data_IF_931284878586
#
_entry.id   IF_931284878586
#
_cell.length_a   1.000
_cell.length_b   1.000
_cell.length_c   1.000
_cell.angle_alpha   90.00
_cell.angle_beta   90.00
_cell.angle_gamma   90.00
#
_symmetry.space_group_name_H-M   'P 1'
#
loop_
_entity.id
_entity.type
_entity.pdbx_description
1 polymer ?
#
# COMPACT_ATOMS: atom_id res chain seq x y z
N UNK A 1 20.85 21.74 24.97
CA UNK A 1 21.17 21.46 23.59
C UNK A 1 20.26 19.92 23.25
N UNK A 2 19.05 19.84 22.60
CA UNK A 2 18.55 18.65 22.48
C UNK A 2 19.45 17.51 21.43
N UNK A 3 19.39 16.35 22.29
CA UNK A 3 19.91 15.48 21.38
C UNK A 3 19.92 15.24 20.08
N UNK A 4 20.39 15.80 18.64
CA UNK A 4 19.49 15.73 17.43
C UNK A 4 19.77 14.05 17.15
N UNK A 5 18.73 13.90 16.83
CA UNK A 5 18.51 11.93 16.50
C UNK A 5 19.38 12.03 14.99
N UNK A 6 20.46 11.99 14.38
CA UNK A 6 21.66 12.03 13.45
C UNK A 6 21.68 10.56 12.99
N UNK A 7 21.38 10.58 11.60
CA UNK A 7 21.20 9.17 10.71
C UNK A 7 22.36 9.29 9.83
N UNK A 8 23.50 8.85 9.56
CA UNK A 8 24.02 8.85 8.15
C UNK A 8 24.36 7.59 7.53
N UNK A 9 23.83 7.85 5.81
CA UNK A 9 24.35 6.59 5.33
C UNK A 9 25.50 6.92 4.35
N UNK A 10 26.45 6.42 4.83
CA UNK A 10 27.75 6.57 4.16
C UNK A 10 28.21 4.95 2.47
N UNK A 11 28.76 6.31 2.02
CA UNK A 11 29.73 5.36 0.65
C UNK A 11 28.24 4.45 -0.32
N UNK A 12 27.33 4.66 -0.68
CA UNK A 12 26.51 4.32 -1.10
C UNK A 12 27.13 4.72 -2.66
N UNK A 13 26.96 3.11 -3.19
CA UNK A 13 27.54 2.88 -4.45
C UNK A 13 26.90 3.88 -5.77
N UNK A 14 25.35 3.62 -5.57
CA UNK A 14 24.82 4.16 -6.18
C UNK A 14 23.16 4.63 -5.47
N UNK A 15 22.93 5.69 -5.73
CA UNK A 15 21.09 6.40 -5.21
C UNK A 15 20.61 6.99 -6.55
N UNK A 16 19.13 6.37 -6.90
CA UNK A 16 18.18 6.10 -7.34
C UNK A 16 17.41 7.53 -6.87
N UNK A 17 17.29 8.94 -6.85
CA UNK A 17 16.40 10.07 -5.93
C UNK A 17 15.18 9.83 -5.96
N UNK A 18 14.72 9.86 -6.96
CA UNK A 18 13.26 9.46 -7.38
C UNK A 18 12.64 11.00 -7.11
N UNK A 19 13.73 12.41 -7.42
CA UNK A 19 13.31 14.01 -7.29
C UNK A 19 12.64 13.92 -8.75
N UNK A 20 12.06 15.15 -9.00
CA UNK A 20 11.66 15.64 -10.36
C UNK A 20 12.71 15.52 -12.04
N UNK A 21 13.69 14.88 -11.69
CA UNK A 21 14.83 14.76 -12.67
C UNK A 21 14.85 13.14 -12.94
N UNK A 22 14.44 12.35 -11.46
CA UNK A 22 15.08 11.23 -11.71
C UNK A 22 16.35 10.55 -11.56
N UNK A 23 17.51 11.74 -10.37
CA UNK A 23 18.59 11.72 -10.59
C UNK A 23 19.63 9.86 -10.16
N UNK A 24 19.99 9.42 -10.76
CA UNK A 24 21.48 8.63 -10.13
C UNK A 24 22.45 8.78 -9.80
N UNK A 25 22.97 9.06 -9.05
CA UNK A 25 23.98 9.44 -8.08
C UNK A 25 24.70 8.21 -7.84
N UNK A 26 26.65 8.69 -7.77
CA UNK A 26 26.86 8.06 -7.89
C UNK A 26 28.23 8.71 -6.50
N UNK A 27 28.77 7.14 -5.28
CA UNK A 27 29.01 7.29 -4.38
C UNK A 27 28.89 8.89 -3.67
N UNK A 28 27.52 8.76 -2.99
CA UNK A 28 27.22 9.80 -2.39
C UNK A 28 26.82 9.03 -0.94
N UNK A 29 26.74 10.45 -0.13
CA UNK A 29 26.34 10.05 1.33
C UNK A 29 25.44 10.78 1.12
N UNK A 30 24.09 10.67 2.69
CA UNK A 30 22.46 11.17 2.64
C UNK A 30 22.66 11.65 4.32
N UNK A 31 22.70 12.31 5.13
CA UNK A 31 22.69 12.98 6.55
C UNK A 31 21.12 13.01 6.50
N UNK A 32 20.59 12.69 7.63
CA UNK A 32 19.43 12.30 8.07
C UNK A 32 19.20 12.98 9.33
N UNK A 33 18.50 14.50 9.73
CA UNK A 33 18.42 14.94 10.97
C UNK A 33 16.61 14.71 11.51
N UNK A 34 16.54 13.78 13.03
CA UNK A 34 15.05 14.29 13.37
C UNK A 34 13.86 13.72 12.05
N UNK A 35 14.29 12.49 11.26
CA UNK A 35 13.80 12.11 10.46
C UNK A 35 13.65 12.85 9.22
N UNK A 36 14.40 13.91 9.07
CA UNK A 36 14.71 14.92 7.60
C UNK A 36 16.09 15.10 7.20
N UNK A 37 15.89 14.82 5.60
CA UNK A 37 17.61 14.85 4.85
C UNK A 37 17.20 15.85 5.12
N UNK A 38 18.82 16.28 5.13
CA UNK A 38 19.68 17.46 5.17
C UNK A 38 20.47 17.45 4.20
N UNK A 39 21.05 16.69 3.92
CA UNK A 39 21.99 16.81 3.17
C UNK A 39 22.46 15.29 2.05
N UNK A 40 22.58 15.50 0.60
CA UNK A 40 22.76 14.30 -0.03
C UNK A 40 24.36 14.86 -1.05
N UNK A 41 25.21 14.50 -0.46
CA UNK A 41 26.23 15.05 -1.00
C UNK A 41 27.62 13.90 -0.92
N UNK A 42 28.65 13.96 -1.61
CA UNK A 42 29.85 13.19 -1.61
C UNK A 42 30.77 13.51 -0.47
N UNK A 43 31.35 12.44 0.74
CA UNK A 43 32.43 12.93 1.43
C UNK A 43 31.56 13.45 2.92
N UNK A 44 30.42 13.81 3.14
CA UNK A 44 29.77 14.11 4.25
C UNK A 44 30.63 13.60 5.64
N UNK A 45 31.33 14.91 6.32
CA UNK A 45 32.17 14.44 7.49
C UNK A 45 31.52 13.95 8.63
N UNK A 46 31.80 13.43 9.59
CA UNK A 46 31.02 13.04 10.44
C UNK A 46 31.08 13.81 11.53
N UNK A 47 31.00 14.37 12.74
CA UNK A 47 31.45 14.56 13.68
C UNK A 47 31.60 13.98 15.01
N UNK A 48 30.74 12.14 15.07
CA UNK A 48 31.18 11.30 15.72
C UNK A 48 30.08 11.17 16.86
N UNK A 49 28.65 11.75 16.43
CA UNK A 49 27.29 12.01 16.79
C UNK A 49 25.86 10.94 15.94
N UNK A 50 26.31 11.02 15.04
CA UNK A 50 25.70 10.09 14.01
C UNK A 50 26.02 8.22 14.00
N UNK A 51 24.50 8.19 13.71
CA UNK A 51 24.47 6.70 13.37
C UNK A 51 24.79 6.36 12.38
N UNK A 52 25.66 5.44 12.24
CA UNK A 52 26.77 5.08 10.22
C UNK A 52 25.89 3.98 9.99
N UNK A 53 25.55 4.16 8.79
CA UNK A 53 24.59 2.96 7.83
C UNK A 53 25.93 2.76 6.92
N UNK A 54 26.60 2.09 6.87
CA UNK A 54 27.68 1.49 5.40
C UNK A 54 26.96 1.16 4.02
N UNK A 55 26.82 1.99 3.54
CA UNK A 55 26.15 1.55 2.39
C UNK A 55 26.99 0.88 1.01
N UNK A 56 28.40 0.75 1.50
CA UNK A 56 29.03 0.08 0.30
C UNK A 56 28.52 -1.45 -0.34
N UNK A 57 28.90 -1.25 -1.67
CA UNK A 57 28.09 -2.13 -2.56
C UNK A 57 26.67 -2.06 -2.73
N UNK A 58 26.05 -0.96 -2.00
CA UNK A 58 24.78 -1.02 -2.07
C UNK A 58 24.13 -0.04 -3.12
N UNK A 59 22.56 -0.19 -3.39
CA UNK A 59 22.12 1.13 -3.83
C UNK A 59 20.63 1.46 -2.99
N UNK A 60 20.98 3.32 -2.80
CA UNK A 60 20.06 3.51 -1.97
C UNK A 60 18.94 4.05 -3.29
N UNK A 61 17.11 3.55 -2.25
CA UNK A 61 15.82 4.00 -2.99
C UNK A 61 15.03 4.90 -1.94
N UNK A 62 14.68 5.95 -2.45
CA UNK A 62 13.41 6.01 -0.93
C UNK A 62 12.76 4.47 -0.82
N UNK A 63 11.82 4.75 0.11
CA UNK A 63 11.09 3.43 0.85
C UNK A 63 10.28 3.77 -0.36
N UNK A 64 9.75 2.65 -0.69
CA UNK A 64 8.62 2.43 -1.47
C UNK A 64 7.42 2.44 -0.43
N UNK A 65 6.31 2.68 -1.05
CA UNK A 65 4.92 3.38 -0.56
C UNK A 65 4.05 2.26 -1.39
N UNK A 66 3.24 1.46 -0.33
CA UNK A 66 2.31 0.77 -0.69
C UNK A 66 0.73 1.52 -0.28
N UNK A 67 -0.07 1.72 -1.61
CA UNK A 67 -1.73 2.25 -1.32
C UNK A 67 -2.72 1.51 -1.35
N UNK A 68 -2.22 0.14 -1.13
CA UNK A 68 -3.67 -0.97 -0.58
C UNK A 68 -2.77 -2.10 -0.46
N UNK A 69 -3.74 -2.53 0.52
CA UNK A 69 -3.26 -3.94 1.10
C UNK A 69 -4.93 -3.60 2.24
N UNK A 70 -4.87 -5.48 2.02
CA UNK A 70 -5.69 -6.14 3.47
C UNK A 70 -5.03 -6.85 4.38
N UNK A 71 -4.02 -5.88 5.09
CA UNK A 71 -3.28 -6.86 6.13
C UNK A 71 -4.12 -7.99 6.70
N UNK A 72 -5.50 -7.75 7.48
CA UNK A 72 -5.74 -9.43 7.92
C UNK A 72 -6.19 -10.51 7.15
N UNK A 73 -5.66 -9.85 5.55
CA UNK A 73 -5.89 -11.56 4.98
C UNK A 73 -4.48 -12.38 4.97
N UNK A 74 -3.43 -11.61 5.62
CA UNK A 74 -1.96 -12.04 5.92
C UNK A 74 -2.26 -14.02 6.81
N UNK A 75 -3.04 -13.93 7.36
CA UNK A 75 -3.05 -15.48 7.62
C UNK A 75 -4.25 -16.31 6.93
N UNK A 76 -4.51 -15.93 5.93
CA UNK A 76 -5.38 -16.60 4.80
C UNK A 76 -4.39 -16.75 3.89
N UNK A 77 -3.06 -16.53 3.36
CA UNK A 77 -2.22 -16.94 1.78
C UNK A 77 -3.06 -18.43 1.22
N UNK A 78 -3.08 -18.40 -0.19
CA UNK A 78 -3.40 -19.77 -0.48
C UNK A 78 -4.05 -20.67 -0.04
N UNK A 79 -5.21 -19.90 0.33
CA UNK A 79 -6.47 -21.25 0.79
C UNK A 79 -6.97 -21.62 -0.71
N UNK A 80 -6.87 -23.50 -0.14
CA UNK A 80 -7.24 -24.20 -1.84
C UNK A 80 -8.44 -23.53 -2.19
N UNK A 81 -9.68 -23.41 -2.10
CA UNK A 81 -10.92 -23.33 -1.79
C UNK A 81 -10.73 -21.75 -3.00
N UNK A 82 -10.13 -20.64 -2.73
CA UNK A 82 -9.77 -20.04 -3.37
C UNK A 82 -9.21 -20.09 -4.49
N UNK A 83 -7.78 -20.69 -4.69
CA UNK A 83 -7.33 -20.73 -6.09
C UNK A 83 -7.45 -20.51 -6.92
N UNK A 84 -8.82 -20.75 -7.64
CA UNK A 84 -9.12 -21.02 -9.04
C UNK A 84 -10.36 -20.03 -9.19
N UNK A 85 -10.94 -19.53 -8.25
CA UNK A 85 -11.67 -19.01 -8.20
C UNK A 85 -11.83 -17.24 -8.75
N UNK A 86 -12.72 -16.74 -9.33
CA UNK A 86 -12.93 -15.08 -9.74
C UNK A 86 -13.38 -14.41 -8.34
N UNK A 87 -13.32 -13.25 -8.47
CA UNK A 87 -13.54 -12.32 -7.12
C UNK A 87 -14.56 -12.55 -6.18
N UNK A 88 -16.08 -12.45 -6.81
CA UNK A 88 -17.42 -13.04 -6.16
C UNK A 88 -17.18 -14.33 -5.09
N UNK A 89 -16.71 -15.52 -5.89
CA UNK A 89 -16.47 -16.89 -5.72
C UNK A 89 -15.48 -16.97 -4.47
N UNK A 90 -14.67 -16.36 -4.67
CA UNK A 90 -13.35 -16.25 -4.01
C UNK A 90 -13.32 -15.60 -2.67
N UNK A 91 -14.66 -14.50 -2.85
CA UNK A 91 -14.69 -13.63 -1.16
C UNK A 91 -15.98 -14.75 -0.58
N UNK A 92 -16.92 -15.57 -1.68
CA UNK A 92 -17.70 -16.70 -0.71
C UNK A 92 -17.16 -17.23 0.17
N UNK A 93 -16.07 -17.73 -0.44
CA UNK A 93 -14.81 -18.69 0.04
C UNK A 93 -14.40 -18.14 1.58
N UNK A 94 -13.90 -17.07 1.60
CA UNK A 94 -13.11 -16.61 2.92
C UNK A 94 -13.68 -16.10 3.65
N UNK A 95 -15.17 -15.30 3.27
CA UNK A 95 -15.54 -14.26 4.01
C UNK A 95 -16.26 -15.50 5.84
N UNK A 96 -16.04 -16.44 5.28
CA UNK A 96 -16.44 -17.43 6.24
C UNK A 96 -15.16 -17.77 7.42
N UNK A 97 -14.47 -17.86 6.47
CA UNK A 97 -12.55 -18.20 7.55
C UNK A 97 -12.94 -16.58 8.05
N UNK A 98 -12.77 -15.41 7.76
CA UNK A 98 -12.77 -14.15 8.56
C UNK A 98 -13.55 -13.79 9.38
N UNK A 99 -15.02 -14.14 9.18
CA UNK A 99 -16.02 -13.87 10.31
C UNK A 99 -15.36 -14.64 11.51
N UNK A 100 -14.32 -15.33 11.94
CA UNK A 100 -13.74 -16.16 12.92
C UNK A 100 -12.93 -14.96 13.81
N UNK A 101 -12.22 -14.26 12.89
CA UNK A 101 -11.14 -13.19 13.74
C UNK A 101 -11.73 -12.47 14.36
N UNK A 102 -10.84 -12.11 15.16
CA UNK A 102 -10.87 -11.02 16.52
C UNK A 102 -9.79 -10.29 16.29
N UNK A 103 -9.72 -9.91 17.76
CA UNK A 103 -8.35 -8.49 18.00
C UNK A 103 -7.15 -9.08 17.79
N UNK A 104 -6.57 -10.74 18.34
CA UNK A 104 -5.04 -11.28 18.13
C UNK A 104 -5.08 -11.60 16.43
N UNK A 105 -6.21 -11.99 15.79
CA UNK A 105 -5.95 -12.65 14.24
C UNK A 105 -5.43 -10.93 13.70
N UNK A 106 -6.35 -10.07 13.95
CA UNK A 106 -6.13 -8.41 13.10
C UNK A 106 -4.63 -8.18 13.55
N UNK A 107 -4.73 -8.08 14.66
CA UNK A 107 -3.27 -7.49 15.03
C UNK A 107 -2.03 -8.50 14.58
N UNK A 108 -2.25 -9.67 14.70
CA UNK A 108 -0.65 -10.61 14.15
C UNK A 108 -0.63 -10.61 12.70
N UNK A 109 -2.07 -10.55 11.71
CA UNK A 109 -1.82 -10.25 10.36
C UNK A 109 -1.39 -9.32 9.96
N UNK A 110 -1.88 -8.27 10.89
CA UNK A 110 -1.23 -6.79 10.75
C UNK A 110 0.79 -6.67 10.70
N UNK A 111 0.85 -7.16 12.11
CA UNK A 111 2.61 -7.06 12.09
C UNK A 111 3.07 -7.90 11.13
N UNK A 112 2.79 -9.47 10.53
CA UNK A 112 3.47 -10.20 9.52
C UNK A 112 3.20 -9.31 8.05
N UNK A 113 1.90 -8.48 7.64
CA UNK A 113 2.24 -8.05 6.47
C UNK A 113 2.41 -6.93 6.09
N UNK A 114 3.12 -6.07 7.75
CA UNK A 114 3.69 -4.90 7.65
C UNK A 114 5.33 -5.37 7.61
N UNK A 115 5.56 -6.76 8.27
CA UNK A 115 7.44 -7.17 8.20
C UNK A 115 7.36 -7.76 6.89
N UNK A 116 6.28 -8.31 5.99
CA UNK A 116 6.92 -8.62 5.27
C UNK A 116 7.04 -7.57 3.62
N UNK A 117 6.22 -6.41 3.74
CA UNK A 117 6.30 -5.06 3.02
C UNK A 117 7.64 -4.56 3.43
N UNK A 118 7.80 -4.41 4.59
CA UNK A 118 9.48 -3.72 5.17
C UNK A 118 10.48 -4.53 4.43
N UNK A 119 10.10 -5.75 4.36
CA UNK A 119 11.23 -6.39 3.72
C UNK A 119 11.88 -6.60 2.55
N UNK A 120 10.59 -6.24 1.66
CA UNK A 120 10.49 -5.73 0.33
C UNK A 120 10.72 -4.04 -0.17
N UNK A 121 11.28 -3.68 0.83
CA UNK A 121 11.87 -2.04 0.85
C UNK A 121 10.28 -1.05 0.87
N UNK A 122 9.12 -1.39 1.68
CA UNK A 122 8.41 -0.71 1.59
C UNK A 122 8.65 0.46 3.65
N UNK A 123 8.24 1.60 3.25
CA UNK A 123 8.51 2.29 4.39
C UNK A 123 7.25 3.41 5.13
N UNK A 124 5.92 2.50 4.14
CA UNK A 124 4.88 3.29 4.28
C UNK A 124 3.89 2.65 3.31
N UNK A 125 2.39 1.95 4.09
CA UNK A 125 1.48 1.49 3.42
C UNK A 125 0.47 1.79 4.05
N UNK A 126 -0.52 1.73 2.77
CA UNK A 126 -1.93 2.18 3.17
C UNK A 126 -2.30 0.63 3.41
N UNK A 127 -3.64 0.55 4.72
CA UNK A 127 -4.09 -0.86 4.64
C UNK A 127 -6.24 -0.67 4.57
N UNK A 128 -6.55 -1.61 4.15
CA UNK A 128 -7.93 -1.16 3.76
C UNK A 128 -8.50 -2.34 5.27
N UNK A 129 -8.79 -2.04 5.88
CA UNK A 129 -9.44 -3.23 6.71
C UNK A 129 -10.72 -2.86 6.90
N UNK A 130 -12.11 -3.93 6.34
CA UNK A 130 -13.28 -3.41 6.21
C UNK A 130 -14.22 -4.25 7.02
N UNK A 131 -13.97 -5.13 7.89
CA UNK A 131 -14.82 -6.18 8.26
C UNK A 131 -13.98 -6.06 9.94
N UNK A 132 -14.87 -6.54 10.89
CA UNK A 132 -14.50 -6.43 12.14
C UNK A 132 -15.33 -7.37 12.98
N UNK A 133 -15.00 -8.05 13.06
CA UNK A 133 -16.18 -9.70 13.77
C UNK A 133 -15.08 -9.36 14.86
N UNK A 134 -15.73 -10.57 15.98
CA UNK A 134 -15.90 -10.74 17.23
C UNK A 134 -14.95 -9.59 18.52
N UNK A 135 -15.15 -8.19 17.94
CA UNK A 135 -14.85 -7.21 18.59
C UNK A 135 -13.98 -6.36 18.61
N UNK A 136 -13.07 -6.81 17.17
CA UNK A 136 -12.09 -6.32 16.29
C UNK A 136 -12.31 -5.23 15.73
N UNK A 137 -11.25 -4.19 16.10
CA UNK A 137 -11.32 -2.59 15.29
C UNK A 137 -9.90 -2.24 14.97
N UNK A 138 -10.09 -0.77 14.24
CA UNK A 138 -9.05 -0.41 13.45
C UNK A 138 -7.75 -0.31 14.39
N UNK A 139 -8.17 -0.24 15.67
CA UNK A 139 -6.62 0.39 16.76
C UNK A 139 -6.14 -0.64 17.20
N UNK A 140 -6.83 -2.10 16.58
CA UNK A 140 -5.86 -3.44 16.68
C UNK A 140 -4.73 -3.59 15.48
N UNK A 141 -4.94 -2.79 14.08
CA UNK A 141 -3.96 -2.97 13.29
C UNK A 141 -2.98 -1.50 13.15
N UNK A 142 -3.96 -0.24 13.86
CA UNK A 142 -2.78 0.94 14.52
C UNK A 142 -1.80 0.73 15.42
N UNK A 143 -1.97 0.34 16.26
CA UNK A 143 -1.08 -0.37 17.45
C UNK A 143 0.05 -1.18 16.92
N UNK A 144 -0.52 -2.38 16.48
CA UNK A 144 0.49 -3.33 15.79
C UNK A 144 1.55 -2.63 14.09
N UNK A 145 0.96 -1.75 13.55
CA UNK A 145 1.48 -0.80 12.64
C UNK A 145 2.81 -0.18 13.60
N UNK A 146 2.21 0.39 15.10
CA UNK A 146 3.43 0.97 15.11
C UNK A 146 4.27 0.07 16.19
N UNK A 147 4.16 -0.92 16.46
CA UNK A 147 5.05 -2.17 16.61
C UNK A 147 6.06 -2.38 15.70
N UNK A 148 5.95 -2.35 14.50
CA UNK A 148 6.87 -2.81 13.23
C UNK A 148 7.48 -1.50 12.91
N UNK A 149 6.98 -0.13 13.07
CA UNK A 149 7.42 0.73 12.90
C UNK A 149 7.48 1.33 11.58
N UNK A 150 6.47 1.30 10.67
CA UNK A 150 6.05 1.53 9.12
C UNK A 150 5.31 2.82 9.59
N UNK A 151 5.66 4.01 8.60
CA UNK A 151 4.31 4.86 8.15
C UNK A 151 2.85 4.34 7.68
N UNK A 152 2.34 4.32 8.43
CA UNK A 152 1.11 3.60 8.02
C UNK A 152 -0.50 4.88 7.88
N UNK A 153 -1.02 4.20 6.92
CA UNK A 153 -2.17 5.15 6.36
C UNK A 153 -3.21 3.70 6.78
N UNK A 154 -3.95 3.69 7.75
CA UNK A 154 -5.03 2.89 8.07
C UNK A 154 -6.29 3.31 7.59
N UNK A 155 -7.17 2.87 6.04
CA UNK A 155 -8.70 3.27 5.90
C UNK A 155 -9.43 2.56 6.60
N UNK A 156 -10.55 3.55 7.21
CA UNK A 156 -11.90 2.64 7.69
C UNK A 156 -12.41 2.19 6.83
N UNK A 157 -12.32 1.09 6.59
CA UNK A 157 -13.16 0.27 5.64
C UNK A 157 -14.77 0.31 6.19
N UNK A 158 -15.40 -0.11 5.37
CA UNK A 158 -17.05 -0.88 5.78
C UNK A 158 -17.88 -1.88 4.54
N UNK A 159 -18.73 -2.19 5.42
CA UNK A 159 -19.48 -3.11 4.70
C UNK A 159 -21.33 -2.62 5.62
N UNK A 160 -22.35 -2.41 4.41
CA UNK A 160 -23.40 -1.72 5.23
C UNK A 160 -24.54 -2.67 4.60
N UNK A 161 -24.26 -4.17 3.25
CA UNK A 161 -24.94 -4.73 2.79
C UNK A 161 -24.88 -6.02 2.44
N UNK A 162 -25.34 -6.43 3.84
CA UNK A 162 -25.64 -8.25 3.71
C UNK A 162 -26.34 -9.06 3.19
N UNK A 163 -25.91 -10.54 3.21
CA UNK A 163 -26.46 -11.31 2.25
C UNK A 163 -28.24 -11.21 2.28
N UNK A 164 -28.91 -10.85 3.60
CA UNK A 164 -30.25 -10.69 3.51
C UNK A 164 -30.69 -9.62 2.93
N UNK A 165 -29.69 -8.67 2.48
CA UNK A 165 -29.93 -7.45 1.67
C UNK A 165 -29.89 -7.60 0.13
N UNK A 166 -29.37 -8.50 -0.12
CA UNK A 166 -28.71 -9.42 -1.21
C UNK A 166 -27.23 -8.87 -1.92
N UNK A 167 -26.72 -9.01 -0.39
CA UNK A 167 -24.97 -8.06 -1.11
C UNK A 167 -24.03 -9.62 -0.49
N UNK A 168 -23.09 -9.83 -0.35
CA UNK A 168 -22.04 -11.42 -0.77
C UNK A 168 -21.23 -11.31 0.44
N UNK A 169 -21.37 -10.30 1.14
CA UNK A 169 -20.72 -10.96 2.68
C UNK A 169 -21.89 -11.38 3.82
N UNK A 170 -21.69 -12.25 5.10
CA UNK A 170 -22.58 -12.72 5.22
C UNK A 170 -23.05 -11.81 6.34
N UNK A 171 -24.05 -11.56 7.00
CA UNK A 171 -24.92 -10.63 8.15
C UNK A 171 -24.15 -10.36 9.37
N UNK A 172 -22.94 -11.36 9.79
CA UNK A 172 -22.51 -10.69 11.01
C UNK A 172 -21.19 -9.96 10.49
N UNK A 173 -20.99 -9.69 9.62
CA UNK A 173 -19.77 -8.99 9.44
C UNK A 173 -20.25 -7.82 8.37
N UNK A 174 -21.21 -6.94 8.21
CA UNK A 174 -21.86 -5.69 8.20
C UNK A 174 -22.13 -5.06 9.59
N UNK A 175 -22.07 -3.41 9.12
CA UNK A 175 -22.32 -3.11 10.51
C UNK A 175 -23.45 -2.37 9.72
N UNK A 176 -23.69 -1.43 10.59
CA UNK A 176 -24.78 -0.44 10.77
C UNK A 176 -24.71 1.30 10.21
N UNK A 177 -24.88 1.44 9.70
CA UNK A 177 -23.96 2.85 8.92
C UNK A 177 -23.82 3.95 10.02
N UNK A 178 -24.74 4.72 10.77
CA UNK A 178 -24.45 4.99 12.03
C UNK A 178 -23.17 4.92 13.20
N UNK A 179 -23.27 3.71 13.31
CA UNK A 179 -21.94 3.28 14.08
C UNK A 179 -20.73 3.36 13.40
N UNK A 180 -21.04 3.17 11.83
CA UNK A 180 -19.40 3.00 10.59
C UNK A 180 -19.74 4.95 10.56
N UNK A 181 -20.07 5.59 10.82
CA UNK A 181 -20.11 7.21 10.43
C UNK A 181 -19.27 7.65 12.22
N UNK A 182 -19.83 7.36 13.42
CA UNK A 182 -19.57 7.73 14.40
C UNK A 182 -18.20 6.70 14.55
N UNK A 183 -17.83 5.59 14.41
CA UNK A 183 -16.29 5.00 13.90
C UNK A 183 -15.30 5.95 13.46
N UNK A 184 -15.64 6.13 12.17
CA UNK A 184 -15.26 6.91 11.27
C UNK A 184 -14.78 8.34 12.09
N UNK A 185 -15.36 8.98 12.81
CA UNK A 185 -15.00 10.12 13.47
C UNK A 185 -14.64 9.95 14.42
N UNK A 186 -14.43 9.15 15.43
CA UNK A 186 -13.49 8.60 16.63
C UNK A 186 -11.79 8.54 15.90
N UNK A 187 -12.09 7.75 14.96
CA UNK A 187 -10.76 7.15 14.74
C UNK A 187 -9.88 8.30 13.89
N UNK A 188 -10.98 8.86 13.53
CA UNK A 188 -10.13 10.52 12.83
C UNK A 188 -9.53 11.29 13.69
N UNK A 189 -10.55 11.74 15.11
CA UNK A 189 -10.42 12.96 16.18
C UNK A 189 -9.30 12.07 17.11
N UNK A 190 -9.35 10.87 17.21
CA UNK A 190 -8.15 10.67 18.03
C UNK A 190 -6.43 10.01 17.52
N UNK A 191 -6.70 9.52 15.89
CA UNK A 191 -5.27 8.93 15.12
C UNK A 191 -4.49 9.77 14.16
N UNK A 192 -5.65 10.77 13.57
CA UNK A 192 -5.40 11.44 12.73
C UNK A 192 -4.34 12.65 12.42
N UNK A 193 -3.27 12.35 12.00
CA UNK A 193 -1.94 13.57 12.22
C UNK A 193 -1.78 13.96 11.10
N UNK A 194 -1.45 15.52 10.85
CA UNK A 194 -1.74 16.20 9.56
C UNK A 194 0.08 16.33 9.37
N UNK A 195 0.92 16.23 10.01
CA UNK A 195 2.23 16.86 10.13
C UNK A 195 2.97 15.91 9.55
N UNK A 196 4.08 16.91 8.55
CA UNK A 196 4.87 16.00 7.63
C UNK A 196 5.75 14.90 8.44
N UNK A 197 5.73 14.89 9.82
CA UNK A 197 6.73 14.10 10.41
C UNK A 197 5.48 12.92 10.26
N UNK A 198 4.26 12.81 10.35
CA UNK A 198 3.16 12.03 10.99
C UNK A 198 3.76 10.43 10.41
N UNK A 199 3.14 9.63 11.39
CA UNK A 199 3.56 8.37 11.39
C UNK A 199 1.82 7.72 11.04
N UNK A 200 0.96 8.19 11.45
CA UNK A 200 -0.34 7.76 11.12
C UNK A 200 -1.46 8.38 10.22
N UNK A 201 -1.92 8.40 9.80
CA UNK A 201 -3.25 9.18 9.10
C UNK A 201 -4.03 8.12 8.72
N UNK A 202 -5.48 8.42 8.99
CA UNK A 202 -6.61 8.12 8.57
C UNK A 202 -7.71 8.37 7.16
N UNK A 203 -7.60 7.52 7.03
CA UNK A 203 -8.49 7.47 5.44
C UNK A 203 -10.17 7.10 5.57
N UNK A 204 -10.79 7.22 4.95
CA UNK A 204 -12.26 6.97 5.14
C UNK A 204 -12.59 5.31 3.69
N UNK A 205 -12.78 4.56 3.83
CA UNK A 205 -12.87 3.68 3.17
C UNK A 205 -14.10 2.45 2.76
N UNK A 206 -15.35 2.78 2.59
CA UNK A 206 -16.40 1.90 2.05
C UNK A 206 -15.61 0.81 1.08
N UNK A 207 -16.30 -0.27 1.55
CA UNK A 207 -15.52 -1.29 0.78
C UNK A 207 -15.36 -1.32 -0.66
N UNK A 208 -16.87 -1.39 -1.49
CA UNK A 208 -16.97 -0.95 -2.41
C UNK A 208 -17.94 -0.57 -2.75
N UNK A 209 -18.51 -0.35 -3.61
CA UNK A 209 -19.69 0.27 -4.25
C UNK A 209 -21.07 -0.59 -4.60
N UNK A 210 -20.68 -1.96 -4.42
CA UNK A 210 -21.32 -2.44 -3.87
C UNK A 210 -21.57 -3.51 -2.84
N UNK A 211 -20.84 -3.19 -1.77
CA UNK A 211 -21.10 -3.21 -0.66
C UNK A 211 -21.68 -2.65 0.70
N UNK A 212 -22.22 -1.92 0.13
CA UNK A 212 -22.58 -0.14 0.81
C UNK A 212 -23.59 0.24 -0.01
N UNK A 213 -24.65 0.81 0.91
CA UNK A 213 -25.84 2.41 0.62
C UNK A 213 -24.93 3.18 0.08
N UNK A 214 -25.88 3.90 -1.26
CA UNK A 214 -25.52 5.30 -1.77
C UNK A 214 -25.30 6.19 -1.04
N UNK A 215 -26.19 6.07 -0.12
CA UNK A 215 -26.40 7.23 1.61
C UNK A 215 -25.08 6.83 1.76
N UNK A 216 -24.81 5.67 2.33
CA UNK A 216 -23.62 5.48 3.15
C UNK A 216 -22.18 5.79 2.16
N UNK A 217 -22.15 6.06 0.86
CA UNK A 217 -21.24 6.40 -0.07
C UNK A 217 -20.94 7.99 -0.09
N UNK A 218 -22.33 7.99 -0.01
CA UNK A 218 -22.34 10.44 -0.42
C UNK A 218 -22.13 10.77 1.28
N UNK A 219 -22.46 10.21 2.16
CA UNK A 219 -21.93 10.32 3.91
C UNK A 219 -20.98 10.32 4.35
N UNK A 220 -20.31 9.61 4.00
CA UNK A 220 -18.78 9.24 3.96
C UNK A 220 -18.08 10.20 2.94
N UNK A 221 -18.10 10.42 2.19
CA UNK A 221 -17.50 11.74 0.91
C UNK A 221 -17.40 12.93 1.46
N UNK A 222 -18.94 13.32 2.50
CA UNK A 222 -19.28 14.97 3.14
C UNK A 222 -18.29 14.55 4.01
N UNK A 223 -18.33 13.37 5.22
CA UNK A 223 -17.70 13.54 6.50
C UNK A 223 -15.88 13.93 6.30
N UNK A 224 -15.46 12.89 5.10
CA UNK A 224 -13.81 13.14 4.65
C UNK A 224 -13.51 14.46 4.41
N UNK A 225 -14.39 15.00 3.61
CA UNK A 225 -14.04 16.67 3.17
C UNK A 225 -14.34 17.52 4.16
N UNK A 226 -15.16 17.52 5.35
CA UNK A 226 -15.26 18.04 6.52
C UNK A 226 -14.02 17.95 6.98
N UNK A 227 -14.09 16.56 7.70
CA UNK A 227 -12.80 16.64 8.18
C UNK A 227 -11.31 16.68 7.65
N UNK A 228 -11.14 16.55 6.68
CA UNK A 228 -10.06 16.78 5.60
C UNK A 228 -9.01 16.01 5.49
N UNK A 229 -9.68 14.81 5.62
CA UNK A 229 -9.01 12.94 5.66
C UNK A 229 -9.22 12.81 4.01
N UNK A 230 -8.92 11.79 3.75
CA UNK A 230 -8.69 11.00 2.31
C UNK A 230 -9.60 9.67 2.38
N UNK A 231 -10.02 9.61 0.51
CA UNK A 231 -11.36 8.71 0.65
C UNK A 231 -10.40 7.31 -0.48
N UNK A 232 -10.94 6.45 0.12
CA UNK A 232 -10.97 5.08 -0.67
C UNK A 232 -11.61 4.21 -1.23
N UNK A 233 -11.71 3.43 -1.75
CA UNK A 233 -12.23 2.10 -2.20
C UNK A 233 -12.10 1.01 -3.58
N UNK A 234 -12.57 -0.06 -3.65
CA UNK A 234 -12.63 -0.41 -4.54
C UNK A 234 -13.39 -0.11 -6.05
N UNK A 235 -13.22 -0.22 -7.20
CA UNK A 235 -13.78 0.39 -8.27
C UNK A 235 -12.90 -0.26 -9.89
N UNK A 236 -14.15 -0.65 -10.44
CA UNK A 236 -13.70 -0.57 -11.67
C UNK A 236 -13.16 -2.42 -11.97
N UNK A 237 -12.84 -3.16 -10.77
CA UNK A 237 -12.27 -4.23 -10.58
C UNK A 237 -12.35 -5.59 -11.59
N UNK A 238 -13.54 -5.50 -12.20
CA UNK A 238 -13.63 -6.95 -12.86
C UNK A 238 -15.02 -6.30 -13.75
N UNK A 239 -15.31 -7.38 -15.01
CA UNK A 239 -16.64 -7.36 -15.72
C UNK A 239 -17.76 -7.49 -14.66
N UNK A 240 -17.60 -8.40 -13.77
CA UNK A 240 -19.00 -8.24 -12.70
C UNK A 240 -19.52 -6.57 -11.68
N UNK A 241 -18.35 -5.78 -11.18
CA UNK A 241 -18.60 -4.87 -11.38
C UNK A 241 -19.17 -3.69 -12.20
N UNK A 242 -18.57 -4.08 -13.27
CA UNK A 242 -19.23 -3.07 -14.56
C UNK A 242 -20.58 -3.23 -14.86
N UNK A 243 -20.92 -4.79 -14.86
CA UNK A 243 -22.58 -5.42 -14.89
C UNK A 243 -23.25 -4.88 -14.20
N UNK A 244 -22.87 -4.94 -12.12
CA UNK A 244 -23.51 -4.41 -11.38
C UNK A 244 -23.95 -3.05 -11.21
N UNK A 245 -22.82 -1.82 -11.45
CA UNK A 245 -23.00 -0.82 -11.64
C UNK A 245 -23.97 -0.41 -12.37
N UNK A 246 -23.75 -0.98 -13.93
CA UNK A 246 -24.65 -0.88 -14.84
C UNK A 246 -26.48 -1.18 -14.27
N UNK A 247 -26.74 -2.34 -14.19
CA UNK A 247 -27.76 -3.32 -13.38
C UNK A 247 -28.48 -2.11 -12.41
N UNK A 248 -27.66 -1.45 -11.21
CA UNK A 248 -28.28 -1.21 -10.29
C UNK A 248 -28.17 0.34 -10.19
N UNK A 249 -27.13 0.88 -10.87
CA UNK A 249 -26.80 2.24 -10.81
C UNK A 249 -26.99 2.94 -11.99
N UNK A 250 -27.32 2.27 -13.61
CA UNK A 250 -27.74 2.46 -14.37
C UNK A 250 -26.79 3.91 -15.04
N UNK A 251 -25.09 3.14 -14.55
CA UNK A 251 -24.18 4.00 -15.33
C UNK A 251 -22.53 3.50 -14.82
N UNK A 252 -21.74 3.74 -15.72
CA UNK A 252 -20.04 3.06 -14.97
C UNK A 252 -19.63 3.36 -13.65
N UNK A 253 -19.00 2.69 -13.29
CA UNK A 253 -18.15 2.92 -11.73
C UNK A 253 -17.78 4.10 -11.51
N UNK A 254 -17.06 4.95 -12.88
CA UNK A 254 -16.61 6.31 -12.81
C UNK A 254 -17.38 7.43 -12.72
N UNK A 255 -18.54 7.27 -13.53
CA UNK A 255 -19.69 8.36 -13.44
C UNK A 255 -19.95 7.91 -12.12
N UNK A 256 -20.41 7.00 -11.58
CA UNK A 256 -20.98 6.56 -10.12
C UNK A 256 -20.39 7.15 -8.94
N UNK A 257 -19.00 7.32 -9.24
CA UNK A 257 -18.09 7.62 -8.20
C UNK A 257 -18.07 8.62 -8.19
N UNK A 258 -18.00 9.93 -9.58
CA UNK A 258 -18.40 11.29 -9.49
C UNK A 258 -19.70 11.89 -8.95
N UNK A 259 -20.70 11.41 -9.05
CA UNK A 259 -22.27 11.34 -8.57
C UNK A 259 -22.00 11.44 -7.19
N UNK A 260 -21.22 10.73 -6.23
CA UNK A 260 -21.35 10.90 -5.19
C UNK A 260 -20.44 11.42 -4.09
N UNK A 261 -19.33 12.28 -4.87
CA UNK A 261 -18.55 12.91 -5.03
C UNK A 261 -17.11 12.32 -4.37
N UNK A 262 -17.09 11.26 -4.96
CA UNK A 262 -15.81 10.20 -4.56
C UNK A 262 -14.62 10.39 -5.63
N UNK A 263 -14.59 11.50 -6.67
CA UNK A 263 -13.91 11.99 -7.16
C UNK A 263 -12.87 13.44 -7.07
N UNK A 264 -11.52 13.46 -6.97
CA UNK A 264 -10.40 14.63 -6.50
C UNK A 264 -9.27 13.97 -5.94
N UNK A 265 -8.60 15.10 -5.49
CA UNK A 265 -6.87 15.03 -5.23
C UNK A 265 -6.73 14.62 -4.12
N UNK A 266 -8.16 14.36 -3.18
CA UNK A 266 -8.27 13.76 -1.53
C UNK A 266 -8.95 12.23 -2.02
N UNK A 267 -8.63 11.43 -3.63
CA UNK A 267 -9.55 10.31 -3.49
C UNK A 267 -8.48 9.75 -4.22
N UNK A 268 -8.39 8.06 -3.97
CA UNK A 268 -7.69 7.02 -4.38
C UNK A 268 -8.99 6.06 -4.67
N UNK A 269 -8.44 4.72 -5.88
CA UNK A 269 -9.17 3.69 -6.10
C UNK A 269 -8.21 2.58 -6.23
N UNK A 270 -8.61 1.66 -5.79
CA UNK A 270 -8.01 0.36 -6.17
C UNK A 270 -8.41 -0.13 -7.34
N UNK A 271 -7.55 -0.71 -8.12
CA UNK A 271 -7.59 -1.76 -9.26
C UNK A 271 -7.68 -0.90 -10.42
N UNK A 272 -8.69 -0.60 -10.98
CA UNK A 272 -9.14 0.51 -11.51
C UNK A 272 -9.08 -0.25 -13.30
N UNK A 273 -9.22 -1.96 -13.53
CA UNK A 273 -8.64 -2.85 -14.21
C UNK A 273 -9.54 -2.04 -15.66
N UNK A 274 -10.97 -1.80 -15.16
CA UNK A 274 -12.14 -1.64 -16.16
C UNK A 274 -12.34 -0.65 -16.55
N UNK A 275 -11.87 0.66 -16.20
CA UNK A 275 -11.94 2.22 -16.68
C UNK A 275 -12.09 2.32 -17.96
N UNK A 276 -12.75 3.02 -18.73
CA UNK A 276 -13.03 3.31 -20.12
C UNK A 276 -12.19 4.93 -20.40
N UNK A 277 -12.19 5.42 -21.53
CA UNK A 277 -11.16 6.19 -22.03
C UNK A 277 -12.16 7.45 -21.55
N UNK A 278 -13.61 7.98 -21.21
CA UNK A 278 -14.43 8.99 -20.31
C UNK A 278 -13.75 9.27 -18.98
N UNK A 279 -14.09 7.59 -18.06
CA UNK A 279 -13.83 7.23 -16.98
C UNK A 279 -11.66 8.15 -16.45
N UNK A 280 -11.22 7.17 -17.42
CA UNK A 280 -9.39 8.15 -17.61
C UNK A 280 -9.67 9.75 -17.60
N UNK A 281 -10.52 9.90 -18.74
CA UNK A 281 -10.28 11.29 -18.47
C UNK A 281 -10.90 11.92 -17.31
N UNK A 282 -12.02 11.74 -16.89
CA UNK A 282 -12.21 12.18 -15.47
C UNK A 282 -11.22 12.18 -14.96
N UNK A 283 -10.70 11.03 -14.24
CA UNK A 283 -9.69 11.02 -13.40
C UNK A 283 -8.70 11.47 -12.94
N UNK A 284 -8.00 11.88 -14.36
CA UNK A 284 -7.03 12.79 -14.89
C UNK A 284 -7.57 14.02 -14.89
N UNK A 285 -8.98 15.02 -14.83
CA UNK A 285 -9.48 16.44 -14.34
C UNK A 285 -9.69 16.48 -13.45
N UNK A 286 -9.90 15.21 -12.39
CA UNK A 286 -10.13 15.53 -11.09
C UNK A 286 -8.70 15.30 -10.16
N UNK A 287 -8.14 14.80 -10.72
CA UNK A 287 -6.87 14.63 -10.11
C UNK A 287 -6.52 13.02 -9.25
N UNK A 288 -7.93 12.20 -9.74
CA UNK A 288 -8.09 11.05 -8.71
C UNK A 288 -7.28 10.15 -9.12
N UNK A 289 -6.59 9.61 -7.99
CA UNK A 289 -5.26 8.61 -8.01
C UNK A 289 -6.02 7.24 -8.51
N UNK A 290 -5.28 6.31 -8.64
CA UNK A 290 -5.24 5.24 -8.75
C UNK A 290 -4.11 4.17 -8.26
N UNK A 291 -5.24 3.20 -7.25
CA UNK A 291 -3.60 2.43 -6.71
C UNK A 291 -3.74 0.89 -7.55
N UNK A 292 -2.50 0.41 -8.58
CA UNK A 292 -2.43 -0.75 -9.70
C UNK A 292 -1.88 -1.41 -8.70
N UNK A 293 -2.25 -2.92 -8.79
CA UNK A 293 -2.51 -4.20 -8.03
C UNK A 293 -2.32 -5.30 -8.78
N UNK A 294 -1.27 -5.68 -9.88
CA UNK A 294 -0.67 -6.10 -10.71
C UNK A 294 -0.92 -7.31 -10.70
N UNK A 295 -0.18 -8.33 -9.58
CA UNK A 295 -0.32 -9.48 -9.11
C UNK A 295 -1.77 -10.24 -8.95
N UNK A 296 -2.60 -9.22 -7.76
CA UNK A 296 -3.95 -9.33 -7.57
C UNK A 296 -4.78 -9.16 -8.90
N UNK A 297 -4.84 -8.61 -10.13
CA UNK A 297 -5.74 -8.32 -10.92
C UNK A 297 -5.08 -9.75 -12.29
N UNK A 298 -4.07 -9.95 -11.86
CA UNK A 298 -3.67 -11.48 -12.45
C UNK A 298 -4.23 -13.13 -11.86
N UNK A 299 -4.01 -12.45 -10.30
CA UNK A 299 -4.17 -13.99 -9.83
C UNK A 299 -5.94 -14.15 -9.99
N UNK A 300 -6.70 -12.92 -9.76
CA UNK A 300 -8.18 -13.38 -9.57
C UNK A 300 -9.03 -13.10 -11.09
N UNK A 301 -8.19 -12.94 -12.42
CA UNK A 301 -8.39 -13.08 -13.79
C UNK A 301 -8.80 -12.02 -13.74
N UNK A 302 -8.68 -10.58 -13.19
CA UNK A 302 -9.65 -9.16 -13.50
C UNK A 302 -8.90 -8.51 -15.12
N UNK A 303 -7.96 -8.81 -15.20
CA UNK A 303 -7.51 -8.43 -16.51
C UNK A 303 -6.25 -7.34 -16.20
N UNK A 304 -5.71 -6.87 -17.40
CA UNK A 304 -4.38 -5.85 -17.36
C UNK A 304 -5.46 -4.52 -17.26
N UNK A 305 -4.89 -3.90 -16.11
CA UNK A 305 -5.28 -2.39 -15.80
C UNK A 305 -5.02 -1.62 -17.26
N UNK A 306 -5.13 -0.28 -17.59
CA UNK A 306 -4.88 0.45 -18.55
C UNK A 306 -4.02 1.39 -18.34
N UNK A 307 -3.05 1.28 -17.47
CA UNK A 307 -1.87 1.99 -16.34
C UNK A 307 -1.23 3.25 -17.77
N UNK A 308 -0.73 2.62 -19.00
CA UNK A 308 -0.18 3.21 -20.14
C UNK A 308 -0.95 4.60 -20.15
N UNK A 309 -2.08 4.39 -20.74
CA UNK A 309 -3.48 4.95 -21.10
C UNK A 309 -3.31 6.26 -19.46
N UNK A 310 -3.74 5.98 -18.68
CA UNK A 310 -4.01 6.63 -17.34
C UNK A 310 -2.45 7.89 -17.08
N UNK A 311 -1.10 7.04 -17.28
CA UNK A 311 -0.29 7.62 -16.99
C UNK A 311 -0.15 9.20 -18.10
N UNK A 312 -0.48 8.75 -19.54
CA UNK A 312 -0.43 9.54 -20.85
C UNK A 312 -1.35 10.40 -20.52
N UNK A 313 -2.70 10.03 -20.36
CA UNK A 313 -3.78 11.18 -19.79
C UNK A 313 -3.38 12.07 -18.90
N UNK A 314 -2.46 11.74 -17.93
CA UNK A 314 -1.86 13.06 -16.76
C UNK A 314 -2.91 12.37 -15.11
N UNK A 315 -3.31 10.97 -15.05
CA UNK A 315 -3.80 10.16 -13.99
C UNK A 315 -2.29 9.66 -12.93
N UNK A 316 -2.57 10.42 -11.56
CA UNK A 316 -1.71 10.08 -10.92
C UNK A 316 -1.84 8.10 -10.10
N UNK A 317 -0.87 7.63 -10.52
CA UNK A 317 -1.19 6.08 -10.10
C UNK A 317 0.13 5.60 -9.28
N UNK A 318 -0.20 5.11 -8.00
CA UNK A 318 0.86 4.33 -7.05
C UNK A 318 0.53 2.73 -7.38
N UNK A 319 1.58 2.35 -6.77
CA UNK A 319 1.16 0.78 -6.91
C UNK A 319 0.72 0.18 -5.01
N UNK A 320 0.11 -1.23 -5.48
CA UNK A 320 -0.53 -1.55 -4.07
C UNK A 320 -0.48 -3.29 -4.30
N UNK A 321 0.27 -3.43 -3.27
CA UNK A 321 0.35 -5.44 -3.22
C UNK A 321 -1.17 -6.05 -3.01
N UNK A 322 -2.58 -5.44 -2.44
CA UNK A 322 -3.66 -5.68 -2.54
C UNK A 322 -3.41 -7.18 -0.85
N UNK A 323 -4.79 -7.77 -0.79
CA UNK A 323 -4.58 -8.36 0.65
C UNK A 323 -3.57 -10.21 -0.08
N UNK A 324 -3.43 -10.44 0.83
CA UNK A 324 -2.38 -11.55 0.33
C UNK A 324 -3.10 -12.67 0.39
N UNK A 325 -4.18 -12.68 0.50
CA UNK A 325 -5.00 -13.60 -0.24
C UNK A 325 -5.58 -13.69 -1.65
N UNK A 326 -5.03 -12.67 -2.10
CA UNK A 326 -5.43 -12.38 -3.21
C UNK A 326 -3.99 -12.59 -4.11
N UNK A 327 -2.80 -12.16 -3.20
CA UNK A 327 -1.41 -11.70 -4.24
C UNK A 327 -0.57 -12.89 -4.10
N UNK A 328 -1.05 -13.70 -2.77
CA UNK A 328 0.17 -14.68 -1.81
C UNK A 328 1.31 -14.21 -1.81
N UNK A 329 1.31 -13.01 -1.80
CA UNK A 329 2.83 -12.35 -1.34
C UNK A 329 2.35 -10.51 -1.16
N UNK A 330 3.09 -10.05 -0.16
CA UNK A 330 3.35 -8.97 0.04
C UNK A 330 4.86 -8.06 -0.21
N UNK A 331 5.08 -8.41 -1.39
CA UNK A 331 6.52 -7.90 -2.15
C UNK A 331 6.07 -6.41 -3.03
N UNK A 332 5.98 -5.30 -2.15
CA UNK A 332 6.07 -4.33 -3.19
C UNK A 332 6.95 -4.00 -4.20
N UNK A 333 8.01 -4.67 -4.12
CA UNK A 333 8.75 -4.22 -5.40
C UNK A 333 8.70 -5.34 -6.46
N UNK A 334 8.16 -6.45 -6.02
CA UNK A 334 7.52 -7.89 -7.31
C UNK A 334 6.27 -7.00 -8.10
N UNK A 335 6.02 -6.12 -7.39
CA UNK A 335 4.63 -5.45 -7.81
C UNK A 335 5.45 -4.40 -8.51
N UNK A 336 6.47 -4.33 -8.84
CA UNK A 336 6.93 -2.96 -9.28
C UNK A 336 7.03 -3.50 -10.89
N UNK A 337 7.76 -5.01 -10.83
CA UNK A 337 8.31 -5.82 -11.69
C UNK A 337 7.30 -6.40 -12.52
N UNK A 338 6.02 -6.56 -11.81
CA UNK A 338 5.25 -7.31 -12.59
C UNK A 338 3.99 -6.04 -13.32
N UNK A 339 4.03 -4.90 -13.01
CA UNK A 339 3.51 -3.60 -13.59
C UNK A 339 4.10 -3.77 -15.00
N UNK A 340 5.65 -3.24 -14.71
CA UNK A 340 5.96 -3.07 -16.10
C UNK A 340 5.93 -4.03 -17.02
N UNK A 341 6.03 -5.38 -16.63
CA UNK A 341 6.03 -6.37 -17.65
C UNK A 341 4.63 -6.31 -18.41
N UNK A 342 3.78 -6.45 -17.65
CA UNK A 342 2.06 -6.47 -17.97
C UNK A 342 2.01 -4.76 -18.78
N UNK A 343 2.60 -4.11 -18.96
CA UNK A 343 2.04 -2.84 -19.59
C UNK A 343 3.13 -3.16 -21.01
N UNK A 344 4.29 -4.11 -20.92
CA UNK A 344 4.68 -3.89 -21.84
C UNK A 344 4.59 -5.11 -23.03
N UNK A 345 3.80 -6.63 -22.41
CA UNK A 345 3.05 -7.34 -23.21
C UNK A 345 2.16 -6.89 -24.10
N UNK A 346 1.19 -5.53 -22.95
CA UNK A 346 -0.31 -5.50 -23.76
C UNK A 346 -0.04 -4.20 -24.79
N UNK A 347 1.07 -2.93 -24.81
CA UNK A 347 1.52 -1.91 -25.31
C UNK A 347 2.50 -1.51 -26.10
N UNK A 348 3.25 -2.57 -25.97
CA UNK A 348 5.20 -2.65 -26.87
C UNK A 348 6.45 -2.55 -25.77
N UNK A 349 7.41 -2.86 -26.03
CA UNK A 349 8.34 -2.79 -25.11
C UNK A 349 9.33 -1.47 -24.74
N UNK A 350 8.51 -0.42 -25.25
CA UNK A 350 8.89 0.68 -24.44
C UNK A 350 8.02 1.84 -23.56
N UNK A 351 6.59 0.72 -23.58
CA UNK A 351 5.32 1.12 -23.00
C UNK A 351 5.49 1.98 -21.54
N UNK A 352 6.26 1.33 -20.96
CA UNK A 352 6.81 1.54 -19.22
C UNK A 352 8.53 0.91 -18.84
N UNK A 353 9.15 2.20 -18.74
CA UNK A 353 10.52 1.77 -18.32
C UNK A 353 10.72 1.08 -16.66
N UNK A 354 11.86 0.46 -16.34
CA UNK A 354 12.28 0.62 -15.05
C UNK A 354 11.48 1.28 -13.73
N UNK A 355 12.44 2.48 -14.73
CA UNK A 355 12.10 3.63 -13.99
C UNK A 355 10.91 4.08 -13.45
N UNK A 356 10.04 4.04 -14.38
CA UNK A 356 8.18 4.72 -14.30
C UNK A 356 7.61 3.74 -13.45
N UNK A 357 8.40 2.38 -13.71
CA UNK A 357 7.34 1.32 -12.43
C UNK A 357 8.22 1.77 -10.89
N UNK A 358 9.49 1.96 -10.51
CA UNK A 358 9.83 2.31 -9.32
C UNK A 358 9.13 3.90 -8.97
N UNK A 359 8.63 4.36 -9.90
CA UNK A 359 8.03 5.86 -10.13
C UNK A 359 6.44 5.47 -9.02
N UNK A 360 6.02 4.63 -9.57
CA UNK A 360 5.09 4.17 -8.98
C UNK A 360 5.04 3.48 -7.79
N UNK A 361 5.92 2.89 -7.47
CA UNK A 361 6.18 2.08 -6.25
C UNK A 361 7.17 3.11 -4.87
N UNK A 362 7.32 4.24 -5.88
CA UNK A 362 8.02 5.55 -4.78
C UNK A 362 7.15 6.52 -4.53
N UNK A 363 7.31 8.06 -5.51
CA UNK A 363 7.14 8.91 -5.62
C UNK A 363 5.47 8.95 -6.01
N UNK A 364 4.85 8.19 -7.06
CA UNK A 364 3.61 8.27 -7.41
C UNK A 364 2.58 7.83 -5.78
N UNK A 365 3.09 6.68 -5.22
CA UNK A 365 2.04 6.00 -4.20
C UNK A 365 2.10 6.93 -3.31
N UNK A 366 3.42 7.86 -3.15
CA UNK A 366 3.29 9.09 -2.00
C UNK A 366 2.59 10.10 -2.42
N UNK A 367 2.40 10.46 -3.77
CA UNK A 367 1.88 11.54 -4.23
C UNK A 367 -0.24 11.16 -3.91
N UNK A 368 -0.53 10.25 -4.64
CA UNK A 368 -1.78 9.68 -4.27
C UNK A 368 -2.58 9.56 -2.45
N UNK A 369 -1.21 9.47 -2.04
CA UNK A 369 -2.01 9.31 -0.39
C UNK A 369 -1.42 10.86 0.35
N UNK A 370 -0.88 11.85 -0.44
CA UNK A 370 -1.00 13.29 -0.05
C UNK A 370 0.33 13.45 1.15
N UNK A 371 1.35 12.48 0.72
CA UNK A 371 2.41 12.78 0.93
C UNK A 371 3.74 13.46 0.70
N UNK A 372 3.79 14.44 -0.35
CA UNK A 372 4.51 14.38 -1.32
C UNK A 372 6.02 14.84 -0.39
N UNK A 373 6.05 14.96 0.94
CA UNK A 373 7.57 14.46 1.57
C UNK A 373 8.17 13.02 1.57
N UNK A 374 7.33 12.35 1.06
CA UNK A 374 8.01 10.90 1.27
C UNK A 374 8.18 10.39 -0.66
N UNK A 375 8.76 9.50 -0.68
CA UNK A 375 8.83 8.40 -1.67
C UNK A 375 10.08 9.24 -2.39
N UNK A 376 11.09 10.16 -1.80
CA UNK A 376 12.20 10.88 -2.59
C UNK A 376 13.34 10.98 -2.01
N UNK A 377 14.30 11.04 -2.59
CA UNK A 377 15.65 11.44 -2.26
C UNK A 377 15.99 12.90 -2.18
N UNK A 378 15.84 13.56 -1.28
CA UNK A 378 16.26 15.21 -1.61
C UNK A 378 16.15 16.18 -0.29
N UNK A 379 16.64 17.05 -0.22
CA UNK A 379 17.14 18.25 1.24
C UNK A 379 15.47 18.24 1.20
N UNK A 380 15.17 18.22 2.29
CA UNK A 380 14.01 18.44 2.99
C UNK A 380 12.50 17.27 3.05
N UNK A 381 13.39 16.05 2.06
CA UNK A 381 12.11 15.21 2.05
C UNK A 381 12.42 14.46 3.51
N UNK A 382 11.33 13.20 3.65
CA UNK A 382 11.25 12.49 5.12
C UNK A 382 12.60 11.48 4.61
N UNK A 383 13.50 11.14 6.18
CA UNK A 383 14.78 10.08 5.88
C UNK A 383 13.86 8.51 6.00
N UNK A 384 13.24 8.43 4.74
CA UNK A 384 12.77 7.30 4.98
C UNK A 384 13.03 6.23 3.49
N UNK A 385 14.25 5.21 3.69
CA UNK A 385 15.19 5.00 2.74
C UNK A 385 14.98 3.52 2.64
N UNK A 386 15.08 2.52 1.59
CA UNK A 386 15.62 1.51 1.70
C UNK A 386 16.84 0.96 0.79
N UNK A 387 17.59 0.47 0.83
CA UNK A 387 19.29 0.28 0.70
C UNK A 387 19.72 -0.97 0.69
N UNK A 388 19.29 -1.53 -0.52
CA UNK A 388 19.81 -2.80 -1.25
C UNK A 388 21.29 -2.96 -1.49
N UNK A 389 21.47 -4.75 -0.96
CA UNK A 389 22.99 -5.00 -1.66
C UNK A 389 22.80 -5.58 -2.95
N UNK A 390 23.48 -4.98 -3.65
CA UNK A 390 23.76 -5.07 -4.98
C UNK A 390 25.36 -5.58 -5.43
N UNK A 391 26.22 -5.93 -4.49
CA UNK A 391 27.39 -6.83 -4.88
C UNK A 391 27.22 -8.25 -4.79
N UNK A 392 26.37 -9.18 -4.98
CA UNK A 392 26.22 -10.39 -5.22
C UNK A 392 25.95 -10.65 -6.70
N UNK A 393 25.90 -12.33 -6.91
CA UNK A 393 26.08 -12.53 -8.51
C UNK A 393 24.77 -12.05 -9.13
N UNK A 394 23.66 -12.39 -8.44
CA UNK A 394 22.25 -11.78 -8.81
C UNK A 394 22.25 -10.41 -9.53
N UNK A 395 23.04 -9.66 -9.04
CA UNK A 395 23.26 -8.49 -9.67
C UNK A 395 24.32 -7.96 -10.42
N UNK A 396 25.36 -8.55 -10.53
CA UNK A 396 26.47 -9.02 -11.33
C UNK A 396 26.28 -8.80 -12.77
N UNK A 397 26.80 -7.68 -14.02
CA UNK A 397 26.63 -7.33 -14.96
C UNK A 397 25.46 -6.60 -15.64
N UNK A 398 25.06 -6.51 -14.59
CA UNK A 398 23.98 -5.33 -14.64
C UNK A 398 24.28 -3.51 -15.22
N UNK A 399 23.51 -3.18 -16.07
CA UNK A 399 24.06 -1.83 -16.50
C UNK A 399 23.02 -0.85 -15.96
N UNK A 400 21.79 -1.43 -15.81
CA UNK A 400 21.02 -0.35 -15.75
C UNK A 400 20.31 -0.04 -13.87
N UNK A 401 20.47 0.68 -12.74
CA UNK A 401 20.30 0.33 -11.35
C UNK A 401 18.52 0.35 -11.09
N UNK A 402 17.76 0.94 -11.99
CA UNK A 402 16.34 0.35 -11.71
C UNK A 402 15.84 -1.14 -12.34
N UNK A 403 16.71 -1.40 -13.82
CA UNK A 403 16.12 -2.62 -14.14
C UNK A 403 16.91 -3.54 -13.00
N UNK A 404 17.88 -3.07 -13.00
CA UNK A 404 18.38 -4.36 -11.69
C UNK A 404 17.58 -4.60 -10.74
N UNK A 405 16.98 -3.51 -9.84
CA UNK A 405 15.79 -3.70 -8.73
C UNK A 405 15.09 -4.85 -9.17
N UNK A 406 14.21 -4.36 -10.24
CA UNK A 406 13.25 -5.51 -10.68
C UNK A 406 13.78 -6.78 -11.43
N UNK A 407 14.85 -7.03 -11.63
CA UNK A 407 15.16 -8.19 -12.20
C UNK A 407 15.02 -9.72 -11.56
N UNK A 408 14.74 -9.35 -10.20
CA UNK A 408 14.22 -10.94 -9.68
C UNK A 408 14.04 -10.31 -8.17
N UNK A 409 13.46 -11.26 -7.55
CA UNK A 409 12.70 -10.97 -6.20
C UNK A 409 14.24 -10.51 -4.63
N UNK A 410 13.99 -9.33 -4.63
CA UNK A 410 14.98 -8.48 -3.86
C UNK A 410 14.23 -8.31 -2.57
N UNK A 411 14.92 -8.64 -1.52
CA UNK A 411 14.81 -7.93 -0.20
C UNK A 411 16.14 -6.79 -0.06
N UNK A 412 15.38 -5.90 1.06
CA UNK A 412 16.20 -4.66 1.40
C UNK A 412 17.31 -5.34 2.77
N UNK A 413 18.76 -4.85 2.64
CA UNK A 413 19.71 -5.36 3.36
C UNK A 413 19.43 -4.38 4.68
N UNK A 414 18.86 -3.15 4.51
CA UNK A 414 18.42 -1.61 5.63
C UNK A 414 17.37 -1.29 5.54
N UNK A 415 16.42 -1.29 6.08
CA UNK A 415 15.36 -0.06 5.83
C UNK A 415 15.23 0.86 6.86
N UNK A 416 15.15 1.87 6.90
CA UNK A 416 14.81 3.73 7.40
C UNK A 416 13.52 4.15 7.17
N UNK A 417 13.16 4.77 8.57
CA UNK A 417 11.76 5.24 8.46
C UNK A 417 12.16 6.19 9.57
N UNK A 418 11.72 7.63 9.04
CA UNK A 418 11.76 8.30 10.19
C UNK A 418 13.05 9.01 10.41
N UNK A 419 14.73 8.53 10.02
CA UNK A 419 15.59 8.06 9.87
C UNK A 419 15.99 6.70 11.44
N UNK A 420 14.97 6.18 11.47
CA UNK A 420 14.68 4.94 12.79
C UNK A 420 15.32 3.65 11.71
N UNK A 421 16.29 2.80 12.37
CA UNK A 421 16.91 1.19 11.47
C UNK A 421 15.01 0.38 12.25
N UNK A 422 14.10 0.30 11.11
CA UNK A 422 13.41 -0.70 11.27
C UNK A 422 13.89 -2.47 10.68
N UNK A 423 14.68 -2.23 9.39
CA UNK A 423 15.30 -3.45 9.03
C UNK A 423 17.04 -3.56 9.23
N UNK A 424 17.72 -4.52 9.69
CA UNK A 424 19.18 -4.65 9.41
C UNK A 424 19.47 -6.29 8.96
N UNK A 425 20.59 -5.63 7.87
CA UNK A 425 21.10 -7.30 7.35
C UNK A 425 19.91 -8.06 7.47
N UNK A 426 19.02 -7.42 6.61
CA UNK A 426 17.42 -8.31 6.66
C UNK A 426 16.87 -9.04 7.06
N UNK A 427 17.24 -9.08 8.13
CA UNK A 427 15.87 -8.63 9.26
C UNK A 427 15.48 -7.42 10.04
N UNK A 428 14.06 -7.79 10.49
CA UNK A 428 13.53 -7.25 11.36
C UNK A 428 13.90 -6.99 12.63
N UNK A 429 13.85 -5.45 12.90
CA UNK A 429 14.96 -5.19 14.17
C UNK A 429 14.05 -4.48 15.04
N UNK A 430 12.81 -4.36 15.04
CA UNK A 430 11.71 -3.86 15.97
C UNK A 430 10.83 -4.91 16.33
N UNK A 431 10.45 -5.33 15.90
CA UNK A 431 9.88 -7.18 16.45
C UNK A 431 10.25 -8.39 16.92
N UNK A 432 9.79 -9.37 17.58
CA UNK A 432 10.46 -10.39 17.89
C UNK A 432 9.54 -11.32 16.63
N UNK A 433 10.49 -11.76 15.43
CA UNK A 433 9.66 -12.01 14.27
C UNK A 433 9.56 -13.69 14.90
N UNK A 434 10.41 -14.15 15.71
CA UNK A 434 10.19 -15.69 16.25
C UNK A 434 8.99 -16.04 16.38
N UNK A 435 8.41 -14.46 17.61
CA UNK A 435 7.43 -15.33 18.51
C UNK A 435 6.07 -14.60 17.65
N UNK A 436 5.83 -13.73 16.58
CA UNK A 436 4.99 -13.71 15.78
C UNK A 436 4.67 -15.12 14.37
N UNK A 437 6.05 -15.31 14.14
CA UNK A 437 5.66 -16.93 13.12
C UNK A 437 4.98 -18.44 14.02
N UNK A 438 5.38 -18.02 15.63
CA UNK A 438 4.85 -18.85 16.19
C UNK A 438 3.49 -19.05 16.78
N UNK A 439 3.19 -17.47 16.61
CA UNK A 439 1.60 -17.11 16.92
C UNK A 439 0.82 -17.53 15.58
N UNK A 440 1.69 -16.73 14.17
CA UNK A 440 1.21 -16.97 13.19
C UNK A 440 0.45 -18.61 12.65
N UNK A 441 1.54 -19.30 13.34
CA UNK A 441 0.95 -20.90 12.84
C UNK A 441 0.34 -21.34 14.24
N UNK A 442 0.16 -20.59 15.29
CA UNK A 442 -0.88 -21.33 15.96
C UNK A 442 -2.42 -21.15 15.56
N UNK A 443 -2.34 -19.62 15.24
CA UNK A 443 -3.55 -19.42 14.64
C UNK A 443 -4.03 -19.80 12.92
N UNK A 444 -3.39 -20.37 12.57
CA UNK A 444 -3.63 -20.40 11.21
C UNK A 444 -4.37 -21.94 11.23
N UNK A 445 -3.41 -22.66 12.19
CA UNK A 445 -3.84 -24.13 12.52
C UNK A 445 -5.41 -24.32 12.96
N UNK A 446 -5.79 -23.24 14.04
CA UNK A 446 -6.91 -22.72 14.46
C UNK A 446 -7.96 -22.47 13.74
N UNK A 447 -7.68 -21.32 12.45
CA UNK A 447 -8.48 -21.07 11.61
C UNK A 447 -9.13 -22.29 10.73
N UNK A 448 -8.11 -23.44 10.32
CA UNK A 448 -8.34 -24.82 9.43
C UNK A 448 -8.93 -25.44 10.28
N UNK A 449 -9.22 -25.69 11.65
CA UNK A 449 -9.94 -26.40 12.21
C UNK A 449 -11.19 -26.06 12.43
N UNK A 450 -11.13 -24.81 12.42
CA UNK A 450 -12.79 -24.58 12.74
C UNK A 450 -13.81 -23.93 11.12
N UNK A 451 -12.71 -23.86 10.10
CA UNK A 451 -13.47 -23.83 8.82
C UNK A 451 -14.22 -25.10 7.94
N UNK A 452 -13.57 -26.36 9.02
CA UNK A 452 -13.85 -27.78 8.16
C UNK A 452 -15.19 -27.82 8.48
#
# INVERSE_FOLDING_TARGET
>A
MTNKNLTVIKNADLIISMDDVRRVLNNYDILISDGQIQKVEKNIRLNGLEKVIDAAGCLVTPGLVNTHHHLFQSLTKAVPGGQNALLFGWLKTLYPIWSLFGPEEIRISTILGLSELALSGCTMSSDHLYLFPNGATLDDTIFAAQEVGLRFYPTRGSMSIGESLGGLPPDSLVEKEQDIINDCIRLIDKFNDTSPASMIRIGLAPCSPFSVTRELMRDTAVLARDKKVTLHTHLAENEEDIAYSLEKFGCRPGQYAEELGWTGKDVWHAHCVKLDKQEINLFSRSRTGVSHCPCSNCRLGSGIAPINEMLTSGVNVGLGVDGSASNDSGSLISEARQAMLLQRVSNGADAMSAMDALELATRGGADILGRPECGRIQVGARGDLAIWDISGIDSAGSWDPAALLLAGPKKVKHLVVEGRIIVWDGNIVTVKMSEVLSETKRLVQNLQLQSI
#
